data_IF_742712881945
#
_entry.id   IF_742712881945
#
_cell.length_a   1.000
_cell.length_b   1.000
_cell.length_c   1.000
_cell.angle_alpha   90.00
_cell.angle_beta   90.00
_cell.angle_gamma   90.00
#
_symmetry.space_group_name_H-M   'P 1'
#
loop_
_entity.id
_entity.type
_entity.pdbx_description
1 polymer ?
#
# COMPACT_ATOMS: atom_id res chain seq x y z
N UNK A 1 -5.87 19.84 -3.14
CA UNK A 1 -6.22 18.80 -3.47
C UNK A 1 -8.08 18.82 -2.48
N UNK A 2 -8.29 18.21 -3.47
CA UNK A 2 -9.96 18.04 -2.77
C UNK A 2 -10.09 16.67 -2.19
N UNK A 3 -11.41 16.46 -1.32
CA UNK A 3 -11.85 15.47 -0.86
C UNK A 3 -11.61 14.43 -1.78
N UNK A 4 -11.69 14.27 -3.53
CA UNK A 4 -12.46 13.57 -4.09
C UNK A 4 -11.05 12.98 -4.65
N UNK A 5 -10.37 13.94 -4.79
CA UNK A 5 -9.11 13.78 -5.16
C UNK A 5 -8.26 12.70 -4.63
N UNK A 6 -8.45 13.35 -3.44
CA UNK A 6 -8.06 12.18 -1.63
C UNK A 6 -8.70 10.61 -2.32
N UNK A 7 -9.85 10.86 -2.08
CA UNK A 7 -10.35 9.28 -2.50
C UNK A 7 -10.14 8.47 -3.18
N UNK A 8 -9.88 9.20 -4.44
CA UNK A 8 -9.12 8.07 -5.87
C UNK A 8 -7.93 7.72 -5.61
N UNK A 9 -6.95 8.56 -4.49
CA UNK A 9 -5.76 8.46 -4.56
C UNK A 9 -5.62 7.39 -3.54
N UNK A 10 -5.97 7.33 -2.15
CA UNK A 10 -6.67 6.81 -1.40
C UNK A 10 -7.26 4.82 -1.84
N UNK A 11 -7.81 5.21 -2.69
CA UNK A 11 -8.48 3.74 -3.21
C UNK A 11 -7.34 3.26 -4.35
N UNK A 12 -6.42 4.04 -5.27
CA UNK A 12 -5.33 3.36 -5.73
C UNK A 12 -4.04 2.85 -4.91
N UNK A 13 -4.24 3.44 -3.98
CA UNK A 13 -2.71 2.80 -2.83
C UNK A 13 -3.25 1.64 -2.26
N UNK A 14 -4.67 1.84 -2.26
CA UNK A 14 -4.95 0.38 -1.89
C UNK A 14 -5.38 -0.91 -2.46
N UNK A 15 -5.41 -0.27 -3.74
CA UNK A 15 -5.02 -1.67 -5.15
C UNK A 15 -3.73 -1.72 -5.46
N UNK A 16 -3.00 -0.95 -5.07
CA UNK A 16 -1.52 -1.24 -5.44
C UNK A 16 -0.93 -1.96 -3.78
N UNK A 17 -1.51 -1.74 -2.70
CA UNK A 17 -0.86 -2.38 -1.57
C UNK A 17 -1.53 -3.64 -2.08
N UNK A 18 -3.06 -4.23 -1.86
CA UNK A 18 -3.95 -5.16 -2.36
C UNK A 18 -2.58 -6.28 -3.31
N UNK A 19 -2.26 -5.72 -4.43
CA UNK A 19 -1.04 -6.22 -5.43
C UNK A 19 -0.13 -6.72 -5.06
N UNK A 20 0.25 -5.70 -4.08
CA UNK A 20 2.10 -6.20 -3.64
C UNK A 20 1.92 -7.51 -2.39
N UNK A 21 0.98 -7.54 -1.85
CA UNK A 21 -0.23 -8.38 -0.92
C UNK A 21 0.19 -9.70 -1.88
N UNK A 22 -0.68 -9.59 -2.57
CA UNK A 22 -0.55 -10.36 -3.75
C UNK A 22 0.63 -11.86 -4.31
N UNK A 23 1.18 -10.45 -4.49
CA UNK A 23 2.59 -10.72 -5.40
C UNK A 23 3.60 -11.49 -4.09
N UNK A 24 3.47 -10.78 -3.28
CA UNK A 24 4.31 -11.40 -1.64
C UNK A 24 3.53 -12.75 -1.39
N UNK A 25 2.42 -12.90 -1.53
CA UNK A 25 2.25 -14.15 -1.20
C UNK A 25 1.97 -15.51 -1.92
N UNK A 26 2.51 -14.80 -3.33
CA UNK A 26 2.88 -15.96 -4.44
C UNK A 26 4.14 -16.22 -4.67
N UNK A 27 5.48 -15.10 -4.45
CA UNK A 27 6.80 -15.33 -3.91
C UNK A 27 7.00 -16.31 -3.00
N UNK A 28 6.08 -15.81 -1.25
CA UNK A 28 6.63 -17.12 -0.75
C UNK A 28 5.75 -17.77 -0.84
N UNK A 29 4.92 -18.33 -1.69
CA UNK A 29 5.15 -19.82 -2.17
C UNK A 29 5.68 -20.91 -3.25
N UNK A 30 6.18 -19.95 -4.40
CA UNK A 30 7.20 -19.81 -4.92
C UNK A 30 8.64 -20.26 -5.17
N UNK A 31 8.90 -20.50 -3.51
CA UNK A 31 10.71 -20.44 -2.89
C UNK A 31 10.77 -18.90 -2.96
N UNK A 32 10.34 -17.93 -1.99
CA UNK A 32 11.93 -16.60 -1.94
C UNK A 32 12.66 -16.96 -0.93
N UNK A 33 14.22 -15.75 -1.52
CA UNK A 33 15.26 -16.13 -0.69
C UNK A 33 14.69 -14.33 0.46
N UNK A 34 15.24 -14.59 1.24
CA UNK A 34 15.32 -13.50 2.51
C UNK A 34 15.72 -12.06 2.12
N UNK A 35 15.68 -12.23 0.68
CA UNK A 35 15.84 -10.53 0.29
C UNK A 35 14.40 -9.99 -0.56
N UNK A 36 14.08 -11.33 -1.37
CA UNK A 36 12.90 -10.29 -1.89
C UNK A 36 11.34 -10.40 -1.08
N UNK A 37 11.70 -11.28 0.48
CA UNK A 37 10.54 -11.05 1.20
C UNK A 37 11.03 -9.38 1.83
N UNK A 38 12.30 -9.18 2.02
CA UNK A 38 12.58 -7.77 2.80
C UNK A 38 11.83 -6.35 1.94
N UNK A 39 12.13 -6.74 0.42
CA UNK A 39 11.45 -5.86 -0.53
C UNK A 39 9.66 -5.34 0.09
N UNK A 40 8.81 -6.57 -0.62
CA UNK A 40 7.69 -6.85 -0.33
C UNK A 40 7.28 -6.58 0.77
N UNK A 41 8.07 -6.26 2.12
CA UNK A 41 7.60 -5.94 3.77
C UNK A 41 8.07 -4.85 3.39
N UNK A 42 8.74 -3.84 3.10
CA UNK A 42 9.36 -2.62 3.03
C UNK A 42 8.52 -1.88 1.97
N UNK A 43 7.96 -2.66 1.05
CA UNK A 43 6.74 -1.87 -0.06
C UNK A 43 5.47 -1.64 0.71
N UNK A 44 5.39 -2.68 1.35
CA UNK A 44 3.66 -2.71 1.82
C UNK A 44 3.64 -1.76 2.96
N UNK A 45 4.76 -1.61 3.75
CA UNK A 45 4.71 -0.64 4.68
C UNK A 45 4.84 0.94 4.31
N UNK A 46 5.04 0.90 3.36
CA UNK A 46 5.39 2.55 2.78
C UNK A 46 3.92 2.70 2.45
N UNK A 47 3.17 1.85 1.56
CA UNK A 47 1.76 1.60 1.01
C UNK A 47 0.93 1.73 2.17
N UNK A 48 1.29 1.41 3.29
CA UNK A 48 0.31 1.33 4.77
C UNK A 48 0.51 3.00 5.15
N UNK A 49 1.58 3.27 5.35
CA UNK A 49 1.97 4.78 5.82
C UNK A 49 1.51 5.88 4.97
N UNK A 50 1.16 6.03 3.54
CA UNK A 50 0.64 6.62 2.61
C UNK A 50 -0.55 6.66 2.60
N UNK A 51 -1.13 6.02 2.55
CA UNK A 51 -2.44 5.16 2.95
C UNK A 51 -3.04 6.09 4.00
N UNK A 52 -2.42 5.80 5.34
CA UNK A 52 -2.56 6.35 6.65
C UNK A 52 -3.02 7.73 6.52
N UNK A 53 -1.59 8.66 5.47
CA UNK A 53 -0.69 10.11 6.09
C UNK A 53 -2.33 10.98 5.06
N UNK A 54 -2.57 10.14 4.00
CA UNK A 54 -3.71 10.03 2.65
C UNK A 54 -4.98 10.53 3.82
N UNK A 55 -5.51 9.11 4.65
CA UNK A 55 -6.20 9.48 5.51
C UNK A 55 -7.16 10.48 6.37
N UNK A 56 -5.56 10.71 6.82
CA UNK A 56 -5.45 12.08 7.80
C UNK A 56 -5.85 13.13 7.24
N UNK A 57 -5.13 13.55 5.61
CA UNK A 57 -5.35 14.36 5.08
C UNK A 57 -7.02 14.51 4.99
N UNK A 58 -7.52 13.77 4.39
CA UNK A 58 -8.98 13.65 4.48
C UNK A 58 -9.99 14.12 5.62
N UNK A 59 -9.64 13.50 6.33
CA UNK A 59 -10.35 13.91 8.06
C UNK A 59 -9.91 15.12 8.13
N UNK A 60 -9.04 15.88 8.08
CA UNK A 60 -8.39 17.38 8.06
C UNK A 60 -9.27 18.33 7.15
N UNK A 61 -9.79 17.63 6.35
CA UNK A 61 -10.45 18.44 5.40
C UNK A 61 -12.31 18.07 5.58
N UNK A 62 -12.91 17.19 6.66
CA UNK A 62 -14.25 17.00 6.75
C UNK A 62 -14.51 18.17 8.12
#
# INVERSE_FOLDING_TARGET
MDKQELEAKIEDRKKALEKTKEQDRELKQTVTGPYSEVEFDHEIRELEMEIQSLERQKEDLD
#
